data_IF_135044976752
#
_entry.id   IF_135044976752
#
_cell.length_a   1.000
_cell.length_b   1.000
_cell.length_c   1.000
_cell.angle_alpha   90.00
_cell.angle_beta   90.00
_cell.angle_gamma   90.00
#
_symmetry.space_group_name_H-M   'P 1'
#
loop_
_entity.id
_entity.type
_entity.pdbx_description
1 polymer ?
#
# COMPACT_ATOMS: atom_id res chain seq x y z
N UNK A 1 -9.07 9.63 -19.44
CA UNK A 1 -8.85 8.46 -18.86
C UNK A 1 -7.61 8.47 -18.05
N UNK A 2 -7.89 8.13 -16.46
CA UNK A 2 -7.00 7.87 -15.72
C UNK A 2 -6.36 6.18 -15.79
N UNK A 3 -4.68 6.44 -16.16
CA UNK A 3 -3.81 5.65 -16.04
C UNK A 3 -3.59 5.23 -14.12
N UNK A 4 -4.67 4.08 -14.03
CA UNK A 4 -4.13 3.50 -12.54
C UNK A 4 -2.82 2.28 -12.31
N UNK A 5 -2.44 2.85 -11.50
CA UNK A 5 -0.72 1.28 -11.29
C UNK A 5 -1.30 0.87 -9.84
N UNK A 6 -0.86 -0.61 -10.30
CA UNK A 6 -0.88 -1.30 -9.03
C UNK A 6 0.19 -1.67 -8.30
N UNK A 7 0.65 -1.68 -7.18
CA UNK A 7 1.56 -2.41 -6.12
C UNK A 7 1.47 -3.26 -5.68
N UNK A 8 1.92 -4.43 -5.61
CA UNK A 8 2.02 -5.19 -4.94
C UNK A 8 3.06 -5.49 -4.00
N UNK A 9 2.88 -6.03 -2.23
CA UNK A 9 3.30 -5.68 -1.45
C UNK A 9 3.20 -7.00 -1.08
N UNK A 10 4.55 -8.39 -1.39
CA UNK A 10 4.78 -9.70 -0.44
C UNK A 10 4.36 -9.31 1.05
N UNK A 11 3.25 -10.65 1.92
CA UNK A 11 3.20 -10.55 3.13
C UNK A 11 4.72 -10.58 4.17
N UNK A 12 5.36 -11.93 2.81
CA UNK A 12 6.75 -12.29 3.26
C UNK A 12 8.08 -10.97 3.78
N UNK A 13 7.51 -9.78 2.52
CA UNK A 13 8.17 -8.46 2.64
C UNK A 13 7.87 -7.67 3.60
N UNK A 14 6.61 -7.77 4.17
CA UNK A 14 6.24 -7.02 5.26
C UNK A 14 7.79 -6.83 6.41
N UNK A 15 7.64 -5.62 6.93
CA UNK A 15 8.77 -5.50 8.31
C UNK A 15 8.31 -5.52 9.33
N UNK A 16 8.73 -6.40 10.51
CA UNK A 16 8.42 -7.08 11.20
C UNK A 16 8.03 -6.22 12.42
N UNK A 17 7.80 -4.98 12.24
CA UNK A 17 7.15 -3.70 13.03
C UNK A 17 5.28 -4.06 12.39
N UNK A 18 4.72 -4.66 11.33
CA UNK A 18 3.53 -5.12 10.51
C UNK A 18 3.64 -6.14 11.49
N UNK A 19 2.24 -6.39 11.57
CA UNK A 19 1.34 -7.64 11.69
C UNK A 19 1.42 -8.41 10.97
N UNK A 20 2.30 -9.55 10.76
CA UNK A 20 2.00 -10.10 9.53
C UNK A 20 0.94 -11.55 9.63
N UNK A 21 0.19 -11.75 10.79
CA UNK A 21 -0.64 -12.05 11.31
C UNK A 21 -2.18 -11.51 10.90
N UNK A 22 -2.10 -10.51 10.56
CA UNK A 22 -3.07 -9.66 10.07
C UNK A 22 -2.94 -8.13 8.67
N UNK A 23 -2.77 -9.27 7.96
CA UNK A 23 -2.83 -8.92 6.60
C UNK A 23 -3.65 -8.01 5.79
N UNK A 24 -5.38 -7.88 6.93
CA UNK A 24 -6.20 -7.02 6.55
C UNK A 24 -5.85 -5.20 7.17
N UNK A 25 -5.24 -5.73 8.48
CA UNK A 25 -5.21 -4.31 9.51
C UNK A 25 -3.82 -3.56 8.61
N UNK A 26 -2.53 -4.25 8.00
CA UNK A 26 -1.87 -3.82 7.30
C UNK A 26 -2.24 -2.91 6.20
N UNK A 27 -3.25 -3.55 5.67
CA UNK A 27 -3.64 -2.74 4.20
C UNK A 27 -4.55 -1.84 4.39
N UNK A 28 -5.20 -1.54 5.78
CA UNK A 28 -6.42 -0.57 6.05
C UNK A 28 -5.34 0.26 6.84
N UNK A 29 -4.07 -0.37 7.30
CA UNK A 29 -3.16 0.67 7.67
C UNK A 29 -2.34 2.00 6.75
N UNK A 30 -2.20 1.08 5.55
CA UNK A 30 -1.79 1.56 4.54
C UNK A 30 -2.36 2.31 3.99
N UNK A 31 -3.89 2.24 3.72
CA UNK A 31 -5.14 2.98 3.08
C UNK A 31 -4.68 4.12 4.26
N UNK A 32 -4.74 4.31 5.32
CA UNK A 32 -5.23 5.27 5.51
C UNK A 32 -4.11 6.30 5.79
N UNK A 33 -3.03 5.94 5.81
CA UNK A 33 -1.37 6.92 5.39
C UNK A 33 -1.77 7.41 4.22
N UNK A 34 -1.82 6.60 3.05
CA UNK A 34 -1.93 7.53 1.64
C UNK A 34 -3.05 8.17 1.79
N UNK A 35 -4.01 7.92 2.26
CA UNK A 35 -5.32 8.71 2.26
C UNK A 35 -4.86 10.12 3.55
N UNK A 36 -4.07 10.12 4.24
CA UNK A 36 -3.92 11.23 4.76
C UNK A 36 -2.77 11.95 4.43
N UNK A 37 -1.74 11.54 3.16
CA UNK A 37 -1.23 12.20 2.09
C UNK A 37 -1.96 12.77 1.07
N UNK A 38 -3.14 12.50 1.22
CA UNK A 38 -3.99 12.96 -0.04
C UNK A 38 -4.21 11.59 -1.07
N UNK A 39 -3.59 10.82 -1.29
CA UNK A 39 -3.19 9.12 -2.63
C UNK A 39 -4.50 8.83 -2.20
N UNK A 40 -5.23 9.21 -3.17
CA UNK A 40 -6.33 7.86 -3.71
C UNK A 40 -6.06 6.76 -3.88
N UNK A 41 -5.46 6.50 -2.94
CA UNK A 41 -5.36 4.45 -3.29
C UNK A 41 -6.46 3.62 -2.73
N UNK A 42 -6.56 2.60 -3.36
CA UNK A 42 -8.00 1.51 -2.55
C UNK A 42 -6.44 0.18 -2.31
N UNK A 43 -6.32 0.11 -1.02
CA UNK A 43 -5.71 -1.37 -0.86
C UNK A 43 -6.79 -2.09 -0.32
N UNK A 44 -6.45 -3.76 -0.91
CA UNK A 44 -7.17 -4.48 -0.76
C UNK A 44 -5.83 -5.99 -0.59
N UNK A 45 -6.17 -6.80 0.99
CA UNK A 45 -5.60 -7.93 1.16
C UNK A 45 -5.92 -8.86 0.21
N UNK A 46 -4.64 -9.79 -0.60
CA UNK A 46 -5.18 -10.65 -1.11
C UNK A 46 -4.40 -12.72 -0.06
N UNK A 47 -4.38 -13.75 -0.42
CA UNK A 47 -3.69 -14.64 -0.23
C UNK A 47 -2.43 -14.50 0.12
N UNK A 48 -1.67 -14.05 -1.48
CA UNK A 48 -0.13 -14.03 -1.44
C UNK A 48 0.23 -12.36 -1.31
N UNK A 49 -0.27 -11.30 -1.58
CA UNK A 49 0.14 -9.93 -1.16
C UNK A 49 -0.94 -8.81 -0.77
N UNK A 50 -0.80 -7.93 -0.29
CA UNK A 50 -1.52 -6.57 -0.55
C UNK A 50 -1.55 -6.31 -1.73
N UNK A 51 -2.64 -5.65 -2.40
CA UNK A 51 -2.98 -4.87 -3.67
C UNK A 51 -2.91 -3.81 -3.68
N UNK A 52 -2.75 -2.45 -3.61
CA UNK A 52 -2.99 -1.45 -3.45
C UNK A 52 -2.64 -0.34 -5.24
N UNK A 53 -3.86 0.06 -5.14
CA UNK A 53 -4.47 0.51 -6.92
C UNK A 53 -4.47 1.92 -6.50
N UNK A 54 -3.76 2.97 -7.25
CA UNK A 54 -3.67 4.15 -7.26
C UNK A 54 -3.84 4.92 -8.74
N UNK A 55 -4.31 6.08 -8.73
CA UNK A 55 -3.53 7.04 -9.95
C UNK A 55 -2.50 7.26 -10.32
N UNK A 56 -1.36 6.39 -11.39
CA UNK A 56 -0.41 6.61 -12.07
C UNK A 56 0.27 7.98 -11.63
N UNK A 57 -0.97 9.40 -11.32
CA UNK A 57 0.00 10.39 -11.23
C UNK A 57 0.09 10.85 -9.89
N UNK A 58 -0.07 10.03 -8.79
CA UNK A 58 0.13 10.00 -7.64
C UNK A 58 1.05 8.95 -7.34
N UNK A 59 1.73 7.93 -8.41
CA UNK A 59 2.49 7.37 -7.98
C UNK A 59 3.84 7.44 -7.29
N UNK A 60 4.41 8.29 -7.55
CA UNK A 60 5.72 8.93 -6.73
C UNK A 60 5.00 9.55 -5.37
N UNK A 61 4.57 9.92 -4.87
CA UNK A 61 3.84 10.40 -3.50
C UNK A 61 3.61 8.90 -2.85
N UNK A 62 2.62 8.11 -3.27
CA UNK A 62 2.36 6.68 -2.84
C UNK A 62 3.90 6.30 -2.71
N UNK A 63 4.57 6.03 -3.43
CA UNK A 63 6.07 5.55 -3.48
C UNK A 63 7.02 5.97 -2.26
N UNK A 64 6.58 7.26 -2.34
CA UNK A 64 7.28 7.90 -1.22
C UNK A 64 7.03 7.76 0.39
N UNK A 65 5.12 7.32 0.36
CA UNK A 65 4.88 6.88 1.46
C UNK A 65 5.04 5.52 2.42
N UNK A 66 5.46 4.71 1.18
CA UNK A 66 5.17 3.17 1.25
C UNK A 66 6.93 3.15 1.57
N UNK A 67 7.95 3.81 1.06
CA UNK A 67 9.19 3.83 1.68
C UNK A 67 9.42 4.44 2.93
N UNK A 68 8.62 5.09 3.42
CA UNK A 68 8.82 5.73 4.85
C UNK A 68 8.21 4.33 5.84
N UNK A 69 7.18 4.03 5.54
CA UNK A 69 6.67 2.71 5.93
C UNK A 69 7.56 1.41 5.99
N UNK A 70 8.86 1.51 5.31
CA UNK A 70 10.08 0.75 5.37
C UNK A 70 9.39 -0.48 4.31
N UNK A 71 8.35 -0.13 3.34
CA UNK A 71 7.51 -1.34 2.64
C UNK A 71 8.55 -1.40 0.98
N UNK A 72 9.18 -0.81 0.87
CA UNK A 72 9.71 -0.82 -0.44
C UNK A 72 11.44 -0.17 -0.38
#
# INVERSE_FOLDING_TARGET
MTVITTIRIDHAALPDHFDRSRPDAVAEAIETTLREDGIKAETADVISHIKIELPTCQLAAACAALADLQLI
#
